data_IF_536126082806
#
_entry.id   IF_536126082806
#
_cell.length_a   1.000
_cell.length_b   1.000
_cell.length_c   1.000
_cell.angle_alpha   90.00
_cell.angle_beta   90.00
_cell.angle_gamma   90.00
#
_symmetry.space_group_name_H-M   'P 1'
#
loop_
_entity.id
_entity.type
_entity.pdbx_description
1 polymer ?
#
# COMPACT_ATOMS: atom_id res chain seq x y z
N UNK A 1 -12.48 0.58 -21.64
CA UNK A 1 -11.54 0.27 -20.84
C UNK A 1 -11.63 0.02 -19.36
N UNK A 2 -11.68 -1.00 -18.58
CA UNK A 2 -11.63 -0.58 -17.03
C UNK A 2 -9.85 -0.09 -17.44
N UNK A 3 -9.56 0.85 -17.00
CA UNK A 3 -8.83 2.05 -15.90
C UNK A 3 -8.35 0.79 -14.95
N UNK A 4 -7.00 0.21 -14.97
CA UNK A 4 -6.65 -0.46 -14.02
C UNK A 4 -6.36 0.10 -13.08
N UNK A 5 -6.31 -0.67 -11.71
CA UNK A 5 -5.67 0.35 -10.33
C UNK A 5 -4.56 -0.32 -9.94
N UNK A 6 -3.27 0.42 -9.95
CA UNK A 6 -2.19 0.71 -9.50
C UNK A 6 -1.78 1.11 -8.37
N UNK A 7 -1.24 0.00 -7.22
CA UNK A 7 -0.98 0.56 -6.20
C UNK A 7 0.95 0.21 -6.15
N UNK A 8 1.18 1.60 -5.33
CA UNK A 8 2.87 1.61 -4.50
C UNK A 8 2.62 0.74 -3.62
N UNK A 9 3.75 -0.07 -3.53
CA UNK A 9 3.93 -0.44 -2.51
C UNK A 9 5.40 -0.49 -1.44
N UNK A 10 4.92 0.18 -0.29
CA UNK A 10 5.77 1.08 0.16
C UNK A 10 6.60 0.32 1.52
N UNK A 11 7.68 0.71 1.75
CA UNK A 11 8.62 0.12 2.75
C UNK A 11 8.09 -0.06 4.04
N UNK A 12 6.88 -0.19 4.76
CA UNK A 12 6.41 -0.30 5.94
C UNK A 12 5.77 -1.49 5.29
N UNK A 13 5.31 -1.66 5.04
CA UNK A 13 4.51 -2.95 3.60
C UNK A 13 5.89 -4.38 3.08
N UNK A 14 6.71 -3.66 2.98
CA UNK A 14 7.85 -4.91 2.91
C UNK A 14 8.28 -5.10 4.11
N UNK A 15 8.48 -4.84 5.20
CA UNK A 15 8.78 -4.81 6.45
C UNK A 15 7.97 -6.02 7.25
N UNK A 16 6.66 -5.47 7.02
CA UNK A 16 5.66 -6.45 7.65
C UNK A 16 5.10 -7.45 6.70
N UNK A 17 4.90 -7.77 5.75
CA UNK A 17 4.38 -8.81 4.93
C UNK A 17 5.83 -9.08 3.85
N UNK A 18 6.17 -10.89 4.26
CA UNK A 18 7.22 -11.18 3.30
C UNK A 18 6.68 -11.43 1.91
N UNK A 19 5.50 -11.55 1.29
CA UNK A 19 4.87 -11.58 0.30
C UNK A 19 4.68 -10.59 -0.46
N UNK A 20 4.78 -9.18 0.24
CA UNK A 20 4.90 -7.68 0.19
C UNK A 20 6.10 -7.55 -0.52
N UNK A 21 6.98 -8.14 0.77
CA UNK A 21 8.74 -8.04 0.09
C UNK A 21 8.87 -8.72 -1.14
N UNK A 22 8.59 -10.42 -1.23
CA UNK A 22 9.22 -11.47 -2.05
C UNK A 22 8.53 -10.82 -3.51
N UNK A 23 7.22 -9.71 -3.59
CA UNK A 23 6.74 -9.23 -4.99
C UNK A 23 7.89 -8.21 -5.57
N UNK A 24 7.94 -7.47 -4.26
CA UNK A 24 9.67 -6.35 -4.88
C UNK A 24 10.32 -6.63 -5.37
N UNK A 25 10.97 -7.88 -5.08
CA UNK A 25 12.40 -8.67 -5.42
C UNK A 25 12.57 -8.85 -7.09
N UNK A 26 10.90 -9.91 -7.13
CA UNK A 26 10.73 -10.29 -8.20
C UNK A 26 10.07 -9.13 -9.58
N UNK A 27 9.34 -8.26 -8.90
CA UNK A 27 8.41 -7.18 -9.91
C UNK A 27 8.25 -5.84 -9.66
N UNK A 28 9.05 -5.60 -8.83
CA UNK A 28 8.99 -4.05 -8.44
C UNK A 28 8.12 -3.45 -7.62
N UNK A 29 8.47 -2.82 -7.29
CA UNK A 29 7.50 -1.43 -6.42
C UNK A 29 6.26 -0.85 -6.35
N UNK A 30 5.82 -1.39 -8.14
CA UNK A 30 4.46 -1.40 -8.24
C UNK A 30 3.89 -2.45 -8.61
N UNK A 31 2.25 -2.62 -8.45
CA UNK A 31 1.65 -3.65 -9.09
C UNK A 31 0.15 -3.30 -9.34
N UNK A 32 0.00 -3.34 -11.01
CA UNK A 32 -1.66 -3.03 -11.45
C UNK A 32 -2.48 -4.29 -10.95
N UNK A 33 -3.41 -3.77 -11.07
CA UNK A 33 -4.39 -4.87 -10.82
C UNK A 33 -5.92 -4.44 -11.75
N UNK A 34 -6.93 -5.03 -12.00
CA UNK A 34 -7.60 -5.05 -13.10
C UNK A 34 -8.69 -3.99 -11.69
N UNK A 35 -8.58 -4.23 -10.60
CA UNK A 35 -10.04 -3.49 -10.24
C UNK A 35 -9.40 -2.70 -8.93
N UNK A 36 -9.31 -1.82 -7.89
CA UNK A 36 -9.52 -1.72 -6.49
C UNK A 36 -9.91 -3.19 -5.55
N UNK A 37 -10.86 -3.64 -6.28
CA UNK A 37 -11.58 -4.40 -5.17
C UNK A 37 -10.39 -5.72 -5.30
N UNK A 38 -9.95 -6.28 -6.18
CA UNK A 38 -8.94 -7.33 -6.92
C UNK A 38 -7.24 -6.79 -5.86
N UNK A 39 -7.09 -5.68 -6.18
CA UNK A 39 -5.94 -5.20 -4.76
C UNK A 39 -6.13 -5.32 -3.41
N UNK A 40 -7.55 -4.71 -2.76
CA UNK A 40 -7.48 -5.38 -1.24
C UNK A 40 -7.76 -6.56 -1.24
N UNK A 41 -7.78 -7.77 -2.20
CA UNK A 41 -8.09 -8.91 -1.91
C UNK A 41 -6.82 -9.51 -1.86
N UNK A 42 -5.87 -9.20 -3.02
CA UNK A 42 -4.37 -9.34 -2.96
C UNK A 42 -3.92 -8.67 -1.56
N UNK A 43 -4.01 -7.57 -0.83
CA UNK A 43 -3.56 -6.89 0.38
C UNK A 43 -3.87 -7.85 1.66
N UNK A 44 -5.41 -8.83 1.54
CA UNK A 44 -5.61 -9.88 2.93
C UNK A 44 -4.74 -10.91 2.44
N UNK A 45 -4.66 -11.78 1.54
CA UNK A 45 -4.35 -12.87 1.06
C UNK A 45 -2.55 -12.28 1.32
N UNK A 46 -2.05 -10.94 1.19
CA UNK A 46 -0.53 -10.98 1.27
C UNK A 46 -0.38 -10.71 3.15
N UNK A 47 -1.57 -10.46 3.67
CA UNK A 47 -1.43 -10.44 5.13
C UNK A 47 -1.98 -11.81 5.97
N UNK A 48 -0.80 -11.47 6.82
CA UNK A 48 -0.65 -13.13 7.79
C UNK A 48 -1.78 -12.98 9.14
N UNK A 49 -1.93 -11.08 9.51
CA UNK A 49 -2.74 -10.82 10.74
C UNK A 49 -3.10 -9.48 10.41
N UNK A 50 -3.56 -9.30 8.87
CA UNK A 50 -4.25 -7.67 8.99
C UNK A 50 -2.80 -6.63 9.19
N UNK A 51 -2.15 -7.10 9.00
CA UNK A 51 -0.53 -6.18 8.77
C UNK A 51 -0.70 -5.41 7.57
N UNK A 52 -1.18 -5.76 6.84
CA UNK A 52 -1.19 -4.95 5.83
C UNK A 52 -2.24 -4.91 5.08
N UNK A 53 -2.58 -3.25 4.29
CA UNK A 53 -3.94 -3.07 3.67
C UNK A 53 -3.58 -2.02 2.92
N UNK A 54 -4.75 -2.07 1.40
CA UNK A 54 -4.59 -0.88 0.49
C UNK A 54 -5.25 0.58 1.26
N UNK A 55 -4.28 1.98 1.16
CA UNK A 55 -4.73 3.36 1.39
C UNK A 55 -4.97 3.63 -0.41
N UNK A 56 -5.92 4.45 -0.51
CA UNK A 56 -6.46 4.82 -1.45
C UNK A 56 -5.21 6.32 -1.71
N UNK A 57 -5.22 6.75 -2.84
CA UNK A 57 -4.37 7.39 -3.20
C UNK A 57 -4.95 8.44 -2.70
N UNK A 58 -4.28 9.93 -2.56
CA UNK A 58 -5.12 11.68 -2.56
C UNK A 58 -5.39 11.97 -4.06
N UNK A 59 -6.71 12.50 -4.28
CA UNK A 59 -6.88 12.97 -5.99
C UNK A 59 -5.91 13.92 -6.39
N UNK A 60 -4.75 14.98 -5.68
CA UNK A 60 -4.10 15.76 -5.66
C UNK A 60 -2.59 15.32 -5.72
N UNK A 61 -2.55 13.52 -5.88
CA UNK A 61 -1.13 12.91 -5.50
C UNK A 61 -0.94 12.87 -6.67
N UNK A 62 0.52 13.45 -7.51
CA UNK A 62 1.15 13.66 -8.46
C UNK A 62 1.98 12.11 -8.45
N UNK A 63 2.09 10.83 -7.85
CA UNK A 63 2.80 9.87 -7.70
C UNK A 63 2.00 8.90 -9.28
N UNK A 64 0.82 8.90 -9.68
CA UNK A 64 0.49 8.76 -10.55
C UNK A 64 0.43 7.25 -10.45
N UNK A 65 0.19 6.81 -9.21
CA UNK A 65 -1.05 5.23 -8.37
C UNK A 65 -2.28 5.52 -7.95
N UNK A 66 -3.01 4.71 -7.87
CA UNK A 66 -4.35 4.92 -7.87
C UNK A 66 -4.60 4.86 -5.91
N UNK A 67 -3.56 3.83 -5.35
CA UNK A 67 -3.53 3.64 -4.11
C UNK A 67 -1.66 2.80 -3.59
N UNK A 68 -2.13 2.65 -2.33
CA UNK A 68 -0.33 2.70 -1.51
C UNK A 68 -1.06 1.08 -1.09
N UNK A 69 0.09 -0.06 -0.90
CA UNK A 69 0.02 -0.65 -0.05
C UNK A 69 1.06 -0.59 0.92
N UNK A 70 0.17 0.01 1.91
CA UNK A 70 1.31 -0.47 3.64
C UNK A 70 0.95 -1.32 4.54
N UNK A 71 2.28 -0.97 5.68
CA UNK A 71 2.07 -2.07 6.61
C UNK A 71 1.83 -1.34 7.94
N UNK A 72 1.81 -2.09 8.68
CA UNK A 72 1.58 -1.75 10.58
C UNK A 72 0.40 -2.42 10.97
N UNK A 73 0.97 -2.15 12.77
CA UNK A 73 -0.73 -2.25 13.62
C UNK A 73 -1.69 -1.72 13.18
N UNK A 74 -2.56 -2.24 12.53
CA UNK A 74 -4.19 -1.62 12.54
C UNK A 74 -4.60 -0.97 13.82
N UNK A 75 -4.98 0.10 14.32
CA UNK A 75 -5.36 0.55 15.49
C UNK A 75 -6.44 -0.41 15.77
N UNK A 76 -6.99 -1.42 16.60
CA UNK A 76 -8.03 -2.18 17.01
C UNK A 76 -9.15 -1.59 17.29
N UNK A 77 -9.85 -0.41 16.51
CA UNK A 77 -11.14 0.08 17.01
C UNK A 77 -10.78 2.25 17.44
N UNK A 78 -10.97 2.52 16.41
CA UNK A 78 -10.88 4.29 16.95
C UNK A 78 -11.88 4.46 15.19
N UNK A 79 -12.72 4.80 15.48
CA UNK A 79 -13.61 5.79 14.64
C UNK A 79 -12.71 6.98 14.01
N UNK A 80 -12.93 7.01 12.45
CA UNK A 80 -12.65 8.54 12.14
C UNK A 80 -12.03 9.39 13.01
N UNK A 81 -10.48 9.30 12.51
CA UNK A 81 -9.56 10.58 12.51
C UNK A 81 -8.91 10.36 10.80
N UNK A 82 -9.38 11.36 10.33
CA UNK A 82 -8.68 12.28 9.13
C UNK A 82 -7.19 12.19 9.04
N UNK A 83 -6.88 11.73 8.10
CA UNK A 83 -5.72 12.03 7.49
C UNK A 83 -5.41 13.33 7.47
N UNK A 84 -4.01 13.43 8.28
CA UNK A 84 -3.31 14.22 8.23
C UNK A 84 -2.02 14.29 8.87
N UNK A 85 -0.58 14.46 8.77
CA UNK A 85 0.42 14.58 9.33
C UNK A 85 1.20 13.53 8.95
N UNK A 86 2.33 13.43 7.95
CA UNK A 86 3.17 13.87 8.05
C UNK A 86 4.28 12.77 9.01
N UNK A 87 5.25 12.93 8.32
CA UNK A 87 6.06 11.66 8.73
C UNK A 87 7.22 10.75 7.83
N UNK A 88 7.41 11.82 6.61
CA UNK A 88 9.01 11.69 6.35
C UNK A 88 9.72 10.49 6.53
N UNK A 89 9.97 9.99 5.40
CA UNK A 89 11.11 9.25 5.00
C UNK A 89 11.58 9.47 3.54
N UNK A 90 12.13 11.00 3.80
CA UNK A 90 13.49 11.26 2.61
C UNK A 90 14.29 10.11 2.86
N UNK A 91 13.96 9.71 1.08
CA UNK A 91 16.09 9.30 0.14
C UNK A 91 16.77 9.85 1.39
N UNK A 92 17.07 9.46 2.56
CA UNK A 92 18.83 9.29 2.64
C UNK A 92 19.26 8.29 1.60
N UNK A 93 19.89 9.44 0.65
CA UNK A 93 20.87 8.34 -0.40
C UNK A 93 22.01 9.10 0.18
N UNK A 94 23.03 8.26 0.59
CA UNK A 94 24.49 8.34 1.01
C UNK A 94 24.62 6.88 1.57
#
# INVERSE_FOLDING_TARGET
MTEGYVVAIKRSARRTSAAAGAWVNEAGTRRAFDSKAAAREWAREASAERDVWIQDALPADASGVDGYLVGGRRPSGARERSSTDDGQSAIDVF
#
